data_IF_549444482299
#
_entry.id   IF_549444482299
#
_cell.length_a   1.000
_cell.length_b   1.000
_cell.length_c   1.000
_cell.angle_alpha   90.00
_cell.angle_beta   90.00
_cell.angle_gamma   90.00
#
_symmetry.space_group_name_H-M   'P 1'
#
loop_
_entity.id
_entity.type
_entity.pdbx_description
1 polymer ?
#
# COMPACT_ATOMS: atom_id res chain seq x y z
N UNK A 1 37.45 82.48 -4.82
CA UNK A 1 37.11 81.95 -5.44
C UNK A 1 37.72 80.25 -5.06
N UNK A 2 38.11 79.86 -4.06
CA UNK A 2 38.62 78.49 -3.80
C UNK A 2 37.39 77.89 -2.68
N UNK A 3 36.55 78.44 -1.71
CA UNK A 3 35.88 78.15 -0.79
C UNK A 3 34.47 77.59 -1.72
N UNK A 4 33.80 78.16 -2.68
CA UNK A 4 32.63 77.16 -3.91
C UNK A 4 33.50 76.20 -4.22
N UNK A 5 35.04 75.45 -4.49
CA UNK A 5 35.15 74.64 -4.99
C UNK A 5 35.50 73.35 -4.39
N UNK A 6 36.04 73.53 -2.57
CA UNK A 6 35.54 72.87 -2.14
C UNK A 6 34.03 71.74 -1.37
N UNK A 7 33.21 73.14 -1.18
CA UNK A 7 31.85 72.49 -1.05
C UNK A 7 31.24 71.56 -2.01
N UNK A 8 31.75 71.92 -3.49
CA UNK A 8 31.09 71.21 -4.47
C UNK A 8 31.56 69.53 -4.60
N UNK A 9 32.94 69.52 -4.41
CA UNK A 9 33.27 68.49 -4.14
C UNK A 9 32.96 67.62 -3.45
N UNK A 10 33.05 68.20 -1.76
CA UNK A 10 32.33 67.49 -0.85
C UNK A 10 31.11 66.81 -1.15
N UNK A 11 30.11 67.28 -1.90
CA UNK A 11 28.91 67.29 -2.31
C UNK A 11 29.07 66.10 -2.84
N UNK A 12 29.85 65.93 -4.04
CA UNK A 12 29.75 64.97 -4.99
C UNK A 12 30.45 63.73 -4.37
N UNK A 13 31.42 63.60 -3.60
CA UNK A 13 31.93 62.61 -2.78
C UNK A 13 30.67 62.05 -2.34
N UNK A 14 29.63 62.62 -1.14
CA UNK A 14 28.64 61.84 -0.47
C UNK A 14 27.03 61.32 -1.46
N UNK A 15 27.20 62.25 -2.90
CA UNK A 15 26.39 61.43 -3.36
C UNK A 15 26.71 59.68 -4.10
N UNK A 16 27.71 60.21 -4.40
CA UNK A 16 28.45 58.86 -4.85
C UNK A 16 28.26 57.56 -4.19
N UNK A 17 29.46 57.85 -3.43
CA UNK A 17 29.20 56.69 -1.97
C UNK A 17 27.87 56.45 -1.70
N UNK A 18 26.57 57.41 -1.83
CA UNK A 18 25.59 56.89 -1.33
C UNK A 18 24.47 55.55 -2.38
N UNK A 19 24.91 56.10 -3.70
CA UNK A 19 24.65 55.62 -4.97
C UNK A 19 25.14 53.58 -4.84
N UNK A 20 26.82 54.06 -4.82
CA UNK A 20 27.12 52.74 -4.27
C UNK A 20 26.37 52.12 -3.37
N UNK A 21 26.48 52.65 -2.21
CA UNK A 21 25.69 51.79 -1.18
C UNK A 21 24.56 50.96 -1.44
N UNK A 22 23.97 51.70 -2.10
CA UNK A 22 22.52 51.17 -1.96
C UNK A 22 22.66 50.10 -3.43
N UNK A 23 23.01 50.33 -4.12
CA UNK A 23 23.63 49.19 -5.51
C UNK A 23 24.05 48.02 -5.11
N UNK A 24 24.82 48.50 -3.63
CA UNK A 24 25.67 47.18 -3.09
C UNK A 24 24.34 46.21 -1.94
N UNK A 25 23.96 47.10 -1.28
CA UNK A 25 22.19 46.95 -0.73
C UNK A 25 21.33 46.40 -1.61
N UNK A 26 20.83 46.60 -2.89
CA UNK A 26 19.92 46.03 -3.79
C UNK A 26 20.82 44.73 -4.02
N UNK A 27 21.81 44.75 -4.90
CA UNK A 27 22.29 43.67 -4.97
C UNK A 27 22.84 42.44 -4.31
N UNK A 28 22.72 42.51 -2.67
CA UNK A 28 23.01 42.17 -1.83
C UNK A 28 21.07 41.21 -1.56
N UNK A 29 19.73 42.00 -1.65
CA UNK A 29 18.45 41.31 -1.20
C UNK A 29 18.57 40.86 -2.39
N UNK A 30 18.69 41.31 -3.99
CA UNK A 30 18.33 40.38 -5.05
C UNK A 30 18.79 38.71 -4.61
N UNK A 31 20.32 38.77 -4.23
CA UNK A 31 20.78 37.94 -4.22
C UNK A 31 20.68 36.61 -2.86
N UNK A 32 20.05 37.66 -2.13
CA UNK A 32 19.22 36.73 -1.10
C UNK A 32 17.72 36.10 -1.76
N UNK A 33 16.93 36.90 -2.52
CA UNK A 33 15.92 36.68 -2.99
C UNK A 33 15.84 35.53 -3.98
N UNK A 34 16.92 35.59 -4.77
CA UNK A 34 17.03 34.54 -5.44
C UNK A 34 17.69 33.28 -4.77
N UNK A 35 18.36 33.06 -3.58
CA UNK A 35 18.55 31.65 -2.35
C UNK A 35 17.39 31.60 -1.95
N UNK A 36 16.74 32.48 -1.76
CA UNK A 36 15.23 31.79 -1.10
C UNK A 36 14.74 30.95 -2.08
N UNK A 37 13.94 31.56 -3.40
CA UNK A 37 13.65 31.26 -4.55
C UNK A 37 14.10 29.62 -4.74
N UNK A 38 15.14 29.55 -5.23
CA UNK A 38 15.75 28.70 -5.45
C UNK A 38 15.59 27.84 -4.49
N UNK A 39 15.69 27.41 -2.83
CA UNK A 39 15.32 26.85 -1.99
C UNK A 39 13.90 26.77 -1.85
N UNK A 40 13.22 27.34 -2.35
CA UNK A 40 11.93 27.22 -1.83
C UNK A 40 11.32 26.16 -3.49
N UNK A 41 11.50 26.64 -4.40
CA UNK A 41 11.63 25.60 -5.21
C UNK A 41 12.07 23.95 -4.71
N UNK A 42 13.46 24.26 -4.56
CA UNK A 42 14.07 22.90 -4.20
C UNK A 42 12.77 21.92 -3.57
N UNK A 43 12.71 22.74 -2.26
CA UNK A 43 11.54 22.40 -0.94
C UNK A 43 10.18 22.16 -1.28
N UNK A 44 9.69 22.96 -2.50
CA UNK A 44 8.34 22.00 -3.48
C UNK A 44 8.42 21.24 -4.23
N UNK A 45 9.78 20.78 -5.25
CA UNK A 45 9.93 19.93 -5.82
C UNK A 45 9.95 18.42 -4.84
N UNK A 46 10.78 18.47 -3.75
CA UNK A 46 10.77 17.76 -2.60
C UNK A 46 9.37 17.28 -2.40
N UNK A 47 8.54 18.24 -1.78
CA UNK A 47 7.28 17.80 -1.21
C UNK A 47 6.42 16.81 -2.51
N UNK A 48 6.57 17.50 -3.89
CA UNK A 48 5.73 16.89 -4.93
C UNK A 48 6.49 15.27 -5.23
N UNK A 49 7.95 15.24 -5.10
CA UNK A 49 8.27 13.93 -5.22
C UNK A 49 7.82 13.37 -3.80
N UNK A 50 7.82 13.51 -3.00
CA UNK A 50 7.34 13.17 -1.92
C UNK A 50 5.75 12.73 -1.92
N UNK A 51 5.10 13.63 -2.20
CA UNK A 51 3.55 13.12 -2.60
C UNK A 51 3.25 12.14 -3.78
N UNK A 52 3.93 11.90 -4.80
CA UNK A 52 3.97 11.24 -5.89
C UNK A 52 4.29 10.27 -5.56
N UNK A 53 5.44 9.71 -4.95
CA UNK A 53 6.06 8.58 -3.81
C UNK A 53 5.01 7.99 -3.13
N UNK A 54 4.40 9.05 -2.08
CA UNK A 54 3.09 8.64 -1.61
C UNK A 54 2.00 7.90 -2.31
N UNK A 55 1.45 8.54 -3.20
CA UNK A 55 0.99 8.33 -4.34
C UNK A 55 1.02 6.65 -5.06
N UNK A 56 2.36 6.68 -5.51
CA UNK A 56 2.89 5.14 -5.71
C UNK A 56 2.81 4.39 -4.58
N UNK A 57 3.01 4.43 -3.81
CA UNK A 57 3.20 3.46 -2.09
C UNK A 57 1.53 3.08 -1.85
N UNK A 58 0.68 4.01 -2.21
CA UNK A 58 -0.49 3.27 -1.49
C UNK A 58 -1.29 3.01 -2.81
N UNK A 59 -1.19 2.85 -3.82
CA UNK A 59 -1.46 2.11 -5.43
C UNK A 59 -0.90 0.66 -5.04
N UNK A 60 0.51 0.54 -5.07
CA UNK A 60 1.19 -0.52 -5.00
C UNK A 60 0.79 -1.14 -3.82
N UNK A 61 0.03 -0.84 -2.68
CA UNK A 61 0.04 -1.82 -1.50
C UNK A 61 -1.67 -2.00 -1.96
N UNK A 62 -2.29 -1.44 -2.46
CA UNK A 62 -3.58 -1.56 -2.89
C UNK A 62 -3.99 -2.70 -3.75
N UNK A 63 -2.97 -2.79 -4.94
CA UNK A 63 -2.71 -3.87 -5.90
C UNK A 63 -2.35 -5.54 -5.47
N UNK A 64 -1.42 -5.18 -4.56
CA UNK A 64 -1.27 -5.70 -3.36
C UNK A 64 -2.30 -6.93 -2.37
N UNK A 65 -3.33 -6.03 -1.97
CA UNK A 65 -4.68 -6.60 -1.28
C UNK A 65 -5.35 -6.65 -2.48
N UNK A 66 -5.72 -6.46 -3.49
CA UNK A 66 -6.41 -7.00 -4.58
C UNK A 66 -5.95 -8.05 -5.29
N UNK A 67 -4.78 -8.62 -5.44
CA UNK A 67 -4.31 -9.84 -5.79
C UNK A 67 -4.42 -10.97 -4.26
N UNK A 68 -4.51 -10.40 -3.52
CA UNK A 68 -4.53 -11.52 -2.19
C UNK A 68 -6.31 -11.83 -2.35
N UNK A 69 -6.71 -10.74 -2.15
CA UNK A 69 -8.28 -10.80 -2.04
C UNK A 69 -8.57 -11.74 -3.28
N UNK A 70 -8.41 -11.69 -4.33
CA UNK A 70 -8.54 -12.82 -5.52
C UNK A 70 -8.22 -14.18 -5.29
N UNK A 71 -7.16 -14.21 -4.74
CA UNK A 71 -6.53 -15.15 -4.42
C UNK A 71 -7.29 -16.14 -3.01
N UNK A 72 -7.67 -15.33 -2.20
CA UNK A 72 -8.58 -15.80 -0.87
C UNK A 72 -9.87 -16.53 -1.61
N UNK A 73 -10.28 -15.64 -2.64
CA UNK A 73 -11.83 -16.32 -3.08
C UNK A 73 -11.26 -17.69 -3.90
N UNK A 74 -10.39 -17.71 -4.72
CA UNK A 74 -10.27 -18.70 -5.52
C UNK A 74 -9.78 -19.85 -4.55
N UNK A 75 -9.10 -19.39 -3.37
CA UNK A 75 -9.01 -20.73 -2.36
C UNK A 75 -9.97 -21.07 -1.63
N UNK A 76 -11.22 -20.41 -1.36
CA UNK A 76 -12.62 -20.97 -1.03
C UNK A 76 -13.33 -21.82 -1.85
N UNK A 77 -13.34 -21.51 -2.86
CA UNK A 77 -13.77 -21.61 -4.17
C UNK A 77 -13.65 -23.18 -4.43
N UNK A 78 -12.03 -23.29 -4.51
CA UNK A 78 -11.81 -24.75 -4.21
C UNK A 78 -11.95 -25.53 -3.39
N UNK A 79 -12.56 -25.09 -2.04
CA UNK A 79 -12.45 -25.39 -0.93
C UNK A 79 -13.68 -26.47 -0.79
N UNK A 80 -14.23 -25.31 -1.36
CA UNK A 80 -16.36 -25.20 -0.85
C UNK A 80 -16.66 -26.19 -2.16
N UNK A 81 -15.70 -26.63 -3.30
CA UNK A 81 -15.68 -27.51 -4.56
C UNK A 81 -15.42 -28.66 -3.97
N UNK A 82 -14.54 -29.02 -3.47
CA UNK A 82 -13.77 -30.16 -2.95
C UNK A 82 -14.80 -30.74 -1.75
N UNK A 83 -15.54 -29.92 -1.08
CA UNK A 83 -16.70 -30.17 0.32
C UNK A 83 -17.57 -31.07 -0.31
N UNK A 84 -18.18 -30.40 -1.36
CA UNK A 84 -19.32 -30.67 -2.18
C UNK A 84 -18.94 -32.17 -3.04
N UNK A 85 -18.07 -32.48 -3.43
CA UNK A 85 -17.38 -33.58 -4.07
C UNK A 85 -17.50 -34.96 -2.65
N UNK A 86 -16.68 -34.63 -1.60
CA UNK A 86 -16.14 -35.40 -0.55
C UNK A 86 -17.53 -35.85 0.01
N UNK A 87 -18.38 -34.64 0.56
CA UNK A 87 -20.12 -35.07 1.15
C UNK A 87 -20.95 -35.99 -0.25
N UNK A 88 -20.77 -35.84 -1.37
CA UNK A 88 -21.35 -36.72 -2.55
C UNK A 88 -20.60 -37.83 -2.01
N UNK A 89 -19.72 -38.64 -2.18
CA UNK A 89 -19.29 -39.56 -1.78
C UNK A 89 -19.58 -40.18 -0.75
N UNK A 90 -19.02 -39.40 0.30
CA UNK A 90 -19.91 -39.85 1.01
C UNK A 90 -21.01 -40.66 1.46
N UNK A 91 -22.19 -39.58 1.05
CA UNK A 91 -23.45 -40.19 0.56
C UNK A 91 -23.68 -41.48 -0.29
N UNK A 92 -22.86 -41.65 -1.23
CA UNK A 92 -22.80 -42.99 -2.47
C UNK A 92 -22.11 -43.95 -1.79
N UNK A 93 -20.81 -43.86 -0.37
CA UNK A 93 -20.50 -45.13 0.32
C UNK A 93 -21.04 -45.25 1.47
N UNK A 94 -21.71 -44.81 2.06
CA UNK A 94 -23.03 -44.85 3.13
C UNK A 94 -24.07 -45.52 2.60
N UNK A 95 -25.04 -45.18 1.52
CA UNK A 95 -25.56 -45.83 0.53
C UNK A 95 -25.12 -47.20 0.24
N UNK A 96 -23.49 -47.79 -0.26
CA UNK A 96 -23.45 -48.54 -0.60
C UNK A 96 -23.21 -49.97 0.50
N UNK A 97 -22.62 -49.14 1.92
CA UNK A 97 -22.88 -49.55 3.08
C UNK A 97 -23.86 -50.41 3.63
N UNK A 98 -25.28 -49.31 3.54
CA UNK A 98 -26.47 -49.82 3.86
C UNK A 98 -26.97 -50.89 2.60
N UNK A 99 -26.50 -51.12 1.56
CA UNK A 99 -27.11 -52.30 0.76
C UNK A 99 -26.12 -53.29 0.45
N UNK A 100 -24.89 -53.33 1.09
CA UNK A 100 -23.73 -54.52 1.23
C UNK A 100 -24.33 -55.81 2.06
N UNK A 101 -24.35 -56.66 1.56
CA UNK A 101 -24.58 -57.79 2.90
C UNK A 101 -23.27 -58.38 3.40
N UNK A 102 -22.05 -58.02 2.36
CA UNK A 102 -20.89 -58.84 2.77
C UNK A 102 -19.84 -58.37 3.77
N UNK A 103 -19.50 -58.65 4.81
CA UNK A 103 -18.92 -57.89 5.80
C UNK A 103 -17.23 -57.59 5.41
N UNK A 104 -16.83 -58.38 4.34
CA UNK A 104 -15.62 -58.07 3.94
C UNK A 104 -15.83 -56.18 3.55
N UNK A 105 -16.62 -56.63 2.53
CA UNK A 105 -16.97 -55.14 1.89
C UNK A 105 -17.40 -53.79 2.90
N UNK A 106 -18.04 -54.27 3.68
CA UNK A 106 -18.63 -53.51 4.81
C UNK A 106 -17.40 -53.02 5.57
N UNK A 107 -16.80 -53.89 5.92
CA UNK A 107 -15.20 -53.20 6.42
C UNK A 107 -14.36 -52.58 5.11
N UNK A 108 -14.46 -52.49 4.59
CA UNK A 108 -13.86 -51.82 2.85
C UNK A 108 -14.22 -50.28 2.60
N UNK A 109 -15.27 -49.93 2.85
CA UNK A 109 -16.92 -49.13 2.57
C UNK A 109 -15.95 -48.47 3.72
N UNK A 110 -16.21 -49.21 5.41
CA UNK A 110 -16.16 -48.38 6.37
C UNK A 110 -14.85 -47.47 6.67
N UNK A 111 -13.42 -48.08 5.95
CA UNK A 111 -12.64 -47.52 5.97
C UNK A 111 -12.47 -46.24 4.91
N UNK A 112 -13.14 -46.56 3.72
CA UNK A 112 -13.28 -45.42 3.01
C UNK A 112 -13.60 -44.54 2.94
N UNK A 113 -15.01 -44.23 4.05
CA UNK A 113 -15.59 -43.35 4.68
C UNK A 113 -14.68 -43.18 5.77
N UNK A 114 -14.03 -43.53 6.90
CA UNK A 114 -13.42 -42.70 7.72
C UNK A 114 -12.23 -41.71 6.93
N UNK A 115 -11.91 -42.17 5.72
CA UNK A 115 -10.74 -41.51 4.91
C UNK A 115 -11.37 -39.88 4.70
N UNK A 116 -12.77 -40.40 4.19
CA UNK A 116 -13.26 -39.08 3.73
C UNK A 116 -13.85 -37.70 4.55
N UNK A 117 -13.86 -38.69 6.02
CA UNK A 117 -14.53 -37.89 6.68
C UNK A 117 -12.62 -36.80 7.49
N UNK A 118 -12.01 -37.83 7.83
CA UNK A 118 -10.26 -36.66 8.12
C UNK A 118 -10.52 -35.60 6.77
N UNK A 119 -10.57 -35.98 5.11
CA UNK A 119 -10.76 -35.11 4.54
C UNK A 119 -11.37 -33.69 4.59
N UNK A 120 -12.77 -34.35 4.72
CA UNK A 120 -13.75 -33.48 5.19
C UNK A 120 -13.26 -32.64 6.38
N UNK A 121 -12.57 -32.61 7.23
CA UNK A 121 -12.24 -31.93 8.70
C UNK A 121 -11.27 -31.31 8.27
N UNK A 122 -10.01 -31.83 7.76
CA UNK A 122 -9.00 -30.99 7.10
C UNK A 122 -9.70 -30.14 5.98
N UNK A 123 -10.40 -29.84 5.49
CA UNK A 123 -11.13 -29.47 4.29
C UNK A 123 -11.57 -28.14 5.00
N UNK A 124 -12.44 -28.33 5.95
CA UNK A 124 -13.14 -27.61 7.25
C UNK A 124 -12.31 -26.16 7.63
N UNK A 125 -10.91 -27.14 7.92
CA UNK A 125 -10.20 -26.66 8.63
C UNK A 125 -9.83 -25.21 7.84
N UNK A 126 -9.41 -25.35 6.63
CA UNK A 126 -8.60 -24.77 5.61
C UNK A 126 -9.79 -23.75 5.22
N UNK A 127 -10.80 -23.97 5.35
CA UNK A 127 -11.59 -22.94 4.68
C UNK A 127 -12.00 -21.95 6.30
N UNK A 128 -11.62 -22.22 7.49
CA UNK A 128 -11.60 -21.45 8.64
C UNK A 128 -10.31 -20.60 8.45
N UNK A 129 -9.24 -20.92 8.02
CA UNK A 129 -8.28 -20.61 7.99
C UNK A 129 -8.37 -19.66 6.94
N UNK A 130 -8.80 -19.55 6.10
CA UNK A 130 -9.42 -18.78 4.63
C UNK A 130 -10.19 -17.72 5.05
N UNK A 131 -11.09 -17.79 5.85
CA UNK A 131 -11.54 -17.12 6.65
C UNK A 131 -11.34 -15.94 7.43
N UNK A 132 -10.27 -16.60 8.12
CA UNK A 132 -9.16 -15.58 9.55
C UNK A 132 -8.23 -14.69 8.28
N UNK A 133 -7.65 -15.43 7.04
CA UNK A 133 -7.42 -14.72 6.41
C UNK A 133 -7.79 -13.28 5.43
N UNK A 134 -9.22 -13.44 5.06
CA UNK A 134 -10.05 -12.82 4.72
C UNK A 134 -9.78 -11.03 5.84
N UNK A 135 -10.17 -11.90 6.94
CA UNK A 135 -10.67 -10.44 7.94
C UNK A 135 -9.16 -9.77 8.28
N UNK A 136 -8.30 -10.24 8.05
CA UNK A 136 -7.19 -9.72 8.09
C UNK A 136 -7.33 -8.63 6.99
N UNK A 137 -7.02 -8.88 5.49
CA UNK A 137 -6.74 -8.47 4.42
C UNK A 137 -7.90 -7.19 4.27
N UNK A 138 -9.05 -7.49 5.04
CA UNK A 138 -10.67 -6.36 4.95
C UNK A 138 -10.20 -5.59 6.38
N UNK A 139 -8.92 -5.60 6.99
CA UNK A 139 -8.61 -5.31 8.20
C UNK A 139 -7.63 -3.97 7.12
N UNK A 140 -6.74 -4.21 6.89
CA UNK A 140 -5.88 -3.72 5.98
C UNK A 140 -6.53 -3.11 5.27
N UNK A 141 -7.14 -3.19 4.23
CA UNK A 141 -7.35 -2.50 3.25
C UNK A 141 -8.56 -1.22 3.97
N UNK A 142 -9.35 -1.86 5.56
CA UNK A 142 -9.94 -0.62 5.69
C UNK A 142 -8.73 0.60 6.74
N UNK A 143 -7.68 0.24 7.15
CA UNK A 143 -7.21 0.86 7.51
C UNK A 143 -6.19 1.77 5.97
N UNK A 144 -5.84 1.71 4.96
CA UNK A 144 -5.94 2.48 4.32
C UNK A 144 -7.22 3.47 3.27
N UNK A 145 -8.18 2.98 3.61
CA UNK A 145 -9.28 4.11 3.98
C UNK A 145 -9.30 4.85 4.13
N UNK A 146 -9.07 4.71 6.17
CA UNK A 146 -9.05 5.71 6.89
C UNK A 146 -8.04 6.73 6.93
N UNK A 147 -7.01 7.14 5.98
CA UNK A 147 -5.97 7.65 5.92
C UNK A 147 -5.71 8.31 4.25
#
# INVERSE_FOLDING_TARGET
MVKNLTLALSLCGIAIFSQTAESINSSRVSQQTYNSQVSNYQRERALSQMEASAKASKSSEMKDLDEKFELNFLKKERLDSKFKVLNQKKMELQSLLLSSKNDAEKEKVNRKLQEIVVELDKNQQKLKENQVELKILQEKYNSLLEK
#
